data_IF_254465355404
#
_entry.id   IF_254465355404
#
_cell.length_a   1.000
_cell.length_b   1.000
_cell.length_c   1.000
_cell.angle_alpha   90.00
_cell.angle_beta   90.00
_cell.angle_gamma   90.00
#
_symmetry.space_group_name_H-M   'P 1'
#
loop_
_entity.id
_entity.type
_entity.pdbx_description
1 polymer ?
#
# COMPACT_ATOMS: atom_id res chain seq x y z
N UNK A 1 -0.11 9.35 -7.35
CA UNK A 1 -0.26 9.02 -6.00
C UNK A 1 0.75 9.77 -5.09
N UNK A 2 0.57 11.36 -4.54
CA UNK A 2 1.71 11.62 -3.67
C UNK A 2 2.27 11.22 -2.39
N UNK A 3 3.68 10.49 -2.37
CA UNK A 3 3.26 10.13 -1.61
C UNK A 3 4.09 8.75 -1.49
N UNK A 4 3.77 7.84 -2.12
CA UNK A 4 4.80 6.06 -2.55
C UNK A 4 5.47 6.33 -3.69
N UNK A 5 6.81 6.06 -2.91
CA UNK A 5 8.24 6.33 -3.85
C UNK A 5 8.16 5.31 -4.74
N UNK A 6 9.17 5.08 -5.11
CA UNK A 6 9.57 3.70 -6.23
C UNK A 6 10.14 2.45 -5.28
N UNK A 7 10.64 2.51 -4.10
CA UNK A 7 11.16 2.27 -3.17
C UNK A 7 10.03 1.04 -2.63
N UNK A 8 8.70 2.29 -1.90
CA UNK A 8 7.55 2.04 -1.59
C UNK A 8 6.64 1.22 -2.12
N UNK A 9 6.81 1.36 -3.90
CA UNK A 9 5.95 0.79 -4.86
C UNK A 9 6.44 -0.55 -5.00
N UNK A 10 7.65 -0.63 -4.78
CA UNK A 10 8.35 -2.10 -5.26
C UNK A 10 8.08 -3.16 -4.13
N UNK A 11 8.41 -2.58 -2.86
CA UNK A 11 7.86 -3.54 -2.17
C UNK A 11 6.17 -4.43 -1.66
N UNK A 12 5.15 -2.96 -2.29
CA UNK A 12 4.21 -3.46 -2.32
C UNK A 12 3.99 -4.18 -3.57
N UNK A 13 4.18 -3.95 -4.39
CA UNK A 13 4.44 -4.97 -5.82
C UNK A 13 5.12 -6.20 -5.43
N UNK A 14 5.56 -6.64 -4.64
CA UNK A 14 6.49 -7.89 -4.30
C UNK A 14 5.50 -8.39 -2.79
N UNK A 15 4.61 -7.65 -2.29
CA UNK A 15 3.67 -8.03 -1.77
C UNK A 15 1.93 -8.25 -2.51
N UNK A 16 2.43 -8.23 -3.63
CA UNK A 16 0.82 -8.95 -4.47
C UNK A 16 -0.08 -7.26 -5.04
N UNK A 17 0.45 -5.78 -4.38
CA UNK A 17 -0.56 -5.27 -4.88
C UNK A 17 0.79 -4.17 -6.12
N UNK A 18 0.04 -4.60 -7.43
CA UNK A 18 0.55 -3.91 -8.52
C UNK A 18 0.27 -2.36 -8.61
N UNK A 19 -1.13 -2.29 -8.31
CA UNK A 19 -1.68 -1.01 -8.85
C UNK A 19 -2.87 -0.18 -7.57
N UNK A 20 -3.05 0.80 -8.02
CA UNK A 20 -3.71 1.67 -6.66
C UNK A 20 -5.24 1.00 -6.68
N UNK A 21 -5.23 0.14 -7.53
CA UNK A 21 -7.16 -0.40 -6.98
C UNK A 21 -7.12 -1.77 -6.59
N UNK A 22 -5.73 -2.33 -6.31
CA UNK A 22 -5.55 -3.18 -5.76
C UNK A 22 -4.97 -2.61 -4.36
N UNK A 23 -4.36 -2.07 -4.10
CA UNK A 23 -3.82 -0.87 -2.99
C UNK A 23 -5.07 -0.71 -2.39
N UNK A 24 -6.47 -0.39 -3.06
CA UNK A 24 -7.38 0.46 -2.07
C UNK A 24 -8.18 -0.52 -1.71
N UNK A 25 -8.31 -1.94 -1.60
CA UNK A 25 -8.77 -3.53 -1.35
C UNK A 25 -7.64 -4.02 -0.54
N UNK A 26 -6.84 -3.72 -0.54
CA UNK A 26 -5.42 -4.53 0.71
C UNK A 26 -5.96 -4.57 2.16
N UNK A 27 -5.44 -5.03 2.78
CA UNK A 27 -5.40 -5.03 4.24
C UNK A 27 -4.19 -4.55 4.52
N UNK A 28 -4.39 -3.54 5.71
CA UNK A 28 -3.11 -2.70 6.09
C UNK A 28 -2.57 -4.02 7.03
N UNK A 29 -2.97 -4.34 7.65
CA UNK A 29 -2.42 -5.03 8.67
C UNK A 29 -1.35 -6.66 7.96
N UNK A 30 -2.07 -6.71 6.77
CA UNK A 30 -1.31 -8.02 6.07
C UNK A 30 -0.45 -7.62 5.40
N UNK A 31 -0.45 -6.17 4.73
CA UNK A 31 0.91 -5.54 3.80
C UNK A 31 1.76 -5.22 5.46
N UNK A 32 1.11 -4.54 5.91
CA UNK A 32 2.62 -4.07 7.22
C UNK A 32 3.59 -5.60 7.77
N UNK A 33 2.81 -6.78 7.98
CA UNK A 33 3.85 -7.84 7.98
C UNK A 33 4.26 -7.97 6.70
N UNK A 34 4.03 -8.00 5.50
CA UNK A 34 4.58 -8.38 4.13
C UNK A 34 5.71 -7.41 3.66
N UNK A 35 5.70 -6.14 4.25
CA UNK A 35 6.18 -4.99 3.48
C UNK A 35 7.38 -4.67 4.59
N UNK A 36 7.16 -4.94 5.73
CA UNK A 36 7.85 -4.08 7.02
C UNK A 36 7.60 -2.95 6.87
N UNK A 37 6.51 -1.99 6.49
CA UNK A 37 6.12 -0.73 6.94
C UNK A 37 4.89 -0.79 7.73
N UNK A 38 4.86 0.19 8.38
CA UNK A 38 4.25 0.89 9.22
C UNK A 38 2.23 0.26 8.54
N UNK A 39 1.63 -0.32 9.48
CA UNK A 39 0.11 -0.24 9.19
C UNK A 39 -0.43 1.20 9.14
N UNK A 40 -0.29 1.76 9.44
CA UNK A 40 -0.69 3.46 9.70
C UNK A 40 -0.38 4.24 8.28
N UNK A 41 0.67 4.12 7.82
CA UNK A 41 1.12 4.49 6.50
C UNK A 41 0.49 3.55 5.23
N UNK A 42 0.33 2.65 5.63
CA UNK A 42 -0.05 1.62 4.43
C UNK A 42 -2.10 1.85 4.42
N UNK A 43 -2.40 2.10 5.38
CA UNK A 43 -3.97 2.73 5.87
C UNK A 43 -4.12 3.87 5.16
N UNK A 44 -2.93 4.59 5.45
CA UNK A 44 -3.41 6.43 4.72
C UNK A 44 -3.26 6.17 2.90
N UNK A 45 -2.56 5.09 2.66
CA UNK A 45 -2.71 5.05 1.43
C UNK A 45 -3.25 4.17 0.81
N UNK A 46 -4.10 3.56 1.53
CA UNK A 46 -5.84 2.77 1.57
C UNK A 46 -6.79 3.43 1.11
N UNK A 47 -7.03 4.70 2.35
CA UNK A 47 -7.95 5.46 2.31
C UNK A 47 -8.02 6.42 1.31
N UNK A 48 -6.36 6.84 0.54
CA UNK A 48 -6.20 7.45 -0.47
C UNK A 48 -6.64 6.99 -1.84
N UNK A 49 -6.11 5.39 -1.65
CA UNK A 49 -6.62 4.92 -2.83
C UNK A 49 -7.81 4.73 -3.22
N UNK A 50 -9.39 4.37 -2.21
CA UNK A 50 -10.45 4.37 -2.08
C UNK A 50 -11.14 5.89 -2.61
N UNK A 51 -10.56 7.22 -2.16
CA UNK A 51 -10.59 8.29 -2.38
C UNK A 51 -10.58 8.35 -3.98
N UNK A 52 -10.38 7.71 -4.52
CA UNK A 52 -9.92 7.99 -5.85
C UNK A 52 -10.57 7.43 -7.17
#
# INVERSE_FOLDING_TARGET
MKGIGPAYAQRLQDAGVADVTELAKADAEQLSEETGLSDKRISSWIERAQAR
#
